data_IF_625099129229
#
_entry.id   IF_625099129229
#
_cell.length_a   1.000
_cell.length_b   1.000
_cell.length_c   1.000
_cell.angle_alpha   90.00
_cell.angle_beta   90.00
_cell.angle_gamma   90.00
#
_symmetry.space_group_name_H-M   'P 1'
#
loop_
_entity.id
_entity.type
_entity.pdbx_description
1 polymer ?
#
# COMPACT_ATOMS: atom_id res chain seq x y z
N UNK A 1 11.61 -33.12 4.96
CA UNK A 1 10.37 -32.25 3.89
C UNK A 1 11.17 -31.79 2.96
N UNK A 2 10.14 -31.81 1.36
CA UNK A 2 10.67 -31.66 0.16
C UNK A 2 11.28 -30.18 0.17
N UNK A 3 11.73 -29.43 0.24
CA UNK A 3 12.15 -28.15 -0.10
C UNK A 3 11.30 -27.80 -1.57
N UNK A 4 10.41 -26.94 -2.16
CA UNK A 4 9.80 -26.37 -2.48
C UNK A 4 10.19 -25.32 -3.50
N UNK A 5 10.97 -25.97 -4.82
CA UNK A 5 11.07 -25.25 -6.07
C UNK A 5 10.16 -23.35 -5.82
N UNK A 6 11.32 -22.63 -5.62
CA UNK A 6 10.25 -21.15 -5.75
C UNK A 6 10.91 -20.29 -6.98
N UNK A 7 10.25 -19.70 -7.44
CA UNK A 7 10.55 -19.04 -9.03
C UNK A 7 10.93 -17.28 -8.28
N UNK A 8 12.00 -16.60 -8.75
CA UNK A 8 11.80 -15.24 -8.53
C UNK A 8 11.64 -14.90 -10.34
N UNK A 9 10.89 -14.02 -10.40
CA UNK A 9 10.35 -13.42 -12.15
C UNK A 9 10.54 -12.30 -12.48
N UNK A 10 11.22 -11.53 -13.46
CA UNK A 10 11.45 -10.77 -13.27
C UNK A 10 10.30 -10.43 -15.00
N UNK A 11 9.40 -8.97 -14.99
CA UNK A 11 8.33 -8.76 -15.98
C UNK A 11 9.42 -7.78 -16.79
N UNK A 12 9.18 -7.76 -18.06
CA UNK A 12 10.00 -6.45 -18.95
C UNK A 12 8.97 -6.23 -19.94
N UNK A 13 8.86 -4.84 -20.39
CA UNK A 13 8.14 -4.39 -21.23
C UNK A 13 9.16 -4.67 -23.00
N UNK A 14 7.89 -3.74 -23.94
CA UNK A 14 8.81 -3.90 -25.67
C UNK A 14 9.61 -3.50 -25.39
N UNK A 15 10.41 -3.02 -24.87
CA UNK A 15 11.87 -1.81 -24.73
C UNK A 15 12.67 -2.68 -24.10
N UNK A 16 12.73 -3.53 -23.36
CA UNK A 16 13.21 -4.33 -22.07
C UNK A 16 13.35 -3.65 -20.76
N UNK A 17 12.92 -2.39 -20.68
CA UNK A 17 12.99 -1.90 -19.64
C UNK A 17 12.12 -2.95 -18.54
N UNK A 18 12.85 -3.06 -17.03
CA UNK A 18 12.11 -3.66 -15.92
C UNK A 18 11.30 -3.04 -15.30
N UNK A 19 9.53 -4.11 -15.55
CA UNK A 19 8.39 -3.62 -15.10
C UNK A 19 8.21 -3.64 -13.80
N UNK A 20 8.63 -4.97 -13.30
CA UNK A 20 8.12 -5.90 -11.85
C UNK A 20 9.26 -6.74 -11.76
N UNK A 21 9.62 -7.18 -10.32
CA UNK A 21 10.31 -8.73 -10.04
C UNK A 21 9.25 -8.99 -9.32
N UNK A 22 9.06 -10.47 -8.95
CA UNK A 22 7.99 -10.97 -7.78
C UNK A 22 8.63 -12.48 -7.61
N UNK A 23 8.04 -13.00 -6.43
CA UNK A 23 8.67 -14.77 -6.28
C UNK A 23 7.40 -15.33 -6.47
N UNK A 24 7.44 -16.16 -6.89
CA UNK A 24 6.00 -17.44 -6.68
C UNK A 24 6.53 -18.86 -6.79
N UNK A 25 5.93 -19.51 -5.86
CA UNK A 25 6.20 -21.43 -6.11
C UNK A 25 5.04 -22.07 -7.69
N UNK A 26 4.25 -20.98 -7.87
CA UNK A 26 3.43 -21.30 -9.14
C UNK A 26 3.07 -19.43 -10.24
N UNK A 27 4.52 -19.64 -10.79
CA UNK A 27 4.50 -18.28 -11.85
C UNK A 27 3.42 -17.99 -12.72
N UNK A 28 2.59 -19.16 -13.29
CA UNK A 28 1.69 -19.12 -14.50
C UNK A 28 0.37 -18.71 -13.74
N UNK A 29 0.26 -19.39 -12.55
CA UNK A 29 -1.10 -18.64 -11.45
C UNK A 29 -0.53 -17.13 -10.99
N UNK A 30 -0.11 -17.05 -10.53
CA UNK A 30 0.66 -15.93 -10.24
C UNK A 30 0.53 -14.53 -10.98
N UNK A 31 0.79 -14.41 -12.64
CA UNK A 31 0.51 -13.97 -13.83
C UNK A 31 -0.75 -13.82 -14.23
N UNK A 32 -1.98 -15.01 -14.10
CA UNK A 32 -3.21 -14.97 -14.12
C UNK A 32 -3.28 -14.06 -13.50
N UNK A 33 -3.56 -13.86 -11.88
CA UNK A 33 -3.88 -12.89 -11.35
C UNK A 33 -3.28 -11.38 -11.24
N UNK A 34 -1.84 -11.17 -11.83
CA UNK A 34 -1.51 -9.83 -12.18
C UNK A 34 -2.28 -9.42 -13.09
N UNK A 35 -2.82 -9.79 -14.77
CA UNK A 35 -3.14 -9.63 -15.69
C UNK A 35 -4.54 -9.10 -15.23
N UNK A 36 -5.11 -9.51 -14.21
CA UNK A 36 -6.63 -8.61 -13.69
C UNK A 36 -6.61 -7.76 -12.36
N UNK A 37 -5.23 -7.58 -12.01
CA UNK A 37 -5.43 -7.01 -10.56
C UNK A 37 -4.22 -5.87 -11.07
N UNK A 38 -3.50 -6.11 -11.99
CA UNK A 38 -2.68 -5.34 -12.52
C UNK A 38 -2.23 -4.08 -13.44
N UNK A 39 -2.63 -2.69 -13.25
CA UNK A 39 -2.30 -1.93 -14.77
C UNK A 39 -1.43 -1.82 -15.28
N UNK A 40 -0.06 -2.43 -14.81
CA UNK A 40 1.30 -2.48 -16.00
C UNK A 40 1.33 -3.82 -16.52
N UNK A 41 0.09 -4.94 -15.84
CA UNK A 41 0.30 -6.21 -17.02
C UNK A 41 0.30 -5.92 -18.16
N UNK A 42 -0.36 -4.84 -19.20
CA UNK A 42 -0.81 -4.73 -20.58
C UNK A 42 0.66 -4.64 -20.48
N UNK A 43 1.59 -3.68 -20.48
CA UNK A 43 2.45 -3.47 -21.00
C UNK A 43 3.66 -4.77 -21.01
N UNK A 44 3.61 -5.69 -20.38
CA UNK A 44 4.57 -7.07 -20.17
C UNK A 44 4.54 -7.57 -21.28
N UNK A 45 6.17 -7.76 -22.14
CA UNK A 45 6.33 -8.40 -23.28
C UNK A 45 7.21 -9.82 -22.70
N UNK A 46 7.77 -9.45 -21.91
CA UNK A 46 8.27 -11.21 -21.52
C UNK A 46 8.51 -10.71 -20.14
N UNK A 47 8.80 -12.52 -19.91
CA UNK A 47 8.74 -13.10 -18.36
C UNK A 47 9.96 -13.90 -18.39
N UNK A 48 11.37 -13.66 -17.02
CA UNK A 48 11.75 -14.52 -16.89
C UNK A 48 11.80 -15.04 -15.56
N UNK A 49 12.31 -16.60 -15.67
CA UNK A 49 12.22 -16.67 -14.26
C UNK A 49 12.83 -17.99 -13.90
N UNK A 50 13.56 -17.29 -12.55
CA UNK A 50 14.88 -18.49 -12.71
C UNK A 50 14.32 -19.10 -11.06
N UNK A 51 14.77 -20.51 -10.90
CA UNK A 51 14.24 -21.24 -9.73
C UNK A 51 15.33 -21.01 -8.54
N UNK A 52 14.56 -20.92 -7.54
CA UNK A 52 15.46 -21.43 -6.18
C UNK A 52 15.60 -22.51 -5.68
N UNK A 53 16.17 -22.89 -4.74
CA UNK A 53 15.75 -24.15 -4.16
C UNK A 53 15.04 -24.53 -2.85
N UNK A 54 14.96 -22.82 -2.18
CA UNK A 54 13.82 -22.97 -1.18
C UNK A 54 12.92 -21.21 -1.01
N UNK A 55 12.31 -20.78 -0.45
CA UNK A 55 11.77 -20.14 -0.68
C UNK A 55 12.64 -18.71 0.18
N UNK A 56 13.32 -19.17 1.46
CA UNK A 56 13.92 -17.80 1.59
C UNK A 56 15.52 -17.47 1.09
N UNK A 57 15.65 -18.50 -0.16
CA UNK A 57 16.84 -18.00 -1.27
C UNK A 57 16.24 -16.97 -1.97
N UNK A 58 14.91 -16.91 -2.34
CA UNK A 58 13.92 -16.52 -3.49
C UNK A 58 13.74 -15.39 -3.03
N UNK A 59 13.15 -15.38 -1.89
CA UNK A 59 13.28 -13.63 -0.81
C UNK A 59 14.28 -13.44 -0.77
N UNK A 60 15.36 -13.45 -0.82
CA UNK A 60 16.64 -12.66 -0.75
C UNK A 60 17.03 -12.28 -2.13
N UNK A 61 16.78 -12.94 -3.07
CA UNK A 61 17.02 -13.02 -4.84
C UNK A 61 15.83 -11.86 -5.42
N UNK A 62 15.19 -12.13 -5.02
CA UNK A 62 14.09 -11.14 -5.50
C UNK A 62 14.03 -9.33 -4.32
N UNK A 63 14.34 -9.48 -3.25
CA UNK A 63 14.90 -8.33 -3.00
C UNK A 63 16.18 -7.46 -3.42
N UNK A 64 17.02 -8.44 -3.28
CA UNK A 64 18.56 -8.36 -3.72
C UNK A 64 17.63 -7.64 -5.41
N UNK A 65 17.29 -8.22 -6.20
CA UNK A 65 16.97 -7.63 -8.08
C UNK A 65 15.97 -6.41 -7.69
N UNK A 66 15.11 -6.36 -6.95
CA UNK A 66 14.16 -4.98 -6.52
C UNK A 66 15.16 -3.73 -6.39
N UNK A 67 16.29 -3.86 -5.40
CA UNK A 67 17.15 -3.13 -4.90
C UNK A 67 17.78 -2.45 -5.84
N UNK A 68 18.82 -3.53 -6.57
CA UNK A 68 19.88 -3.40 -7.43
C UNK A 68 19.33 -2.74 -8.60
N UNK A 69 17.75 -3.21 -9.45
CA UNK A 69 17.39 -3.38 -10.55
C UNK A 69 16.49 -2.18 -10.70
N UNK A 70 15.99 -1.83 -9.45
CA UNK A 70 14.75 -0.60 -9.30
C UNK A 70 13.30 -0.76 -10.29
N UNK A 71 13.13 -1.80 -10.08
CA UNK A 71 11.68 -2.42 -11.14
C UNK A 71 10.78 -1.13 -10.99
N UNK A 72 10.18 -0.75 -12.19
CA UNK A 72 9.17 0.77 -12.51
C UNK A 72 7.99 0.53 -11.56
N UNK A 73 7.60 -0.94 -10.86
CA UNK A 73 5.83 -0.79 -10.09
C UNK A 73 6.41 -1.54 -9.08
N UNK A 74 7.28 -1.79 -8.78
CA UNK A 74 7.93 -2.54 -7.05
C UNK A 74 7.91 -1.63 -5.83
N UNK A 75 8.17 -0.34 -6.23
CA UNK A 75 8.38 0.81 -5.47
C UNK A 75 7.06 1.02 -4.81
N UNK A 76 5.37 0.98 -5.54
CA UNK A 76 4.46 0.75 -4.96
C UNK A 76 3.92 -0.04 -4.12
N UNK A 77 4.95 -1.29 -3.85
CA UNK A 77 4.87 -2.55 -3.08
C UNK A 77 5.40 -2.52 -2.03
N UNK A 78 6.34 -2.12 -1.71
CA UNK A 78 7.27 -2.45 -0.60
C UNK A 78 8.02 -0.99 -0.20
N UNK A 79 6.82 -0.37 0.94
CA UNK A 79 7.74 0.35 1.84
C UNK A 79 8.12 -1.15 2.54
N UNK A 80 9.61 -1.32 2.45
CA UNK A 80 10.06 -2.12 3.03
C UNK A 80 10.49 -1.87 4.55
N UNK A 81 9.84 -2.54 5.71
CA UNK A 81 10.02 -2.38 6.61
C UNK A 81 11.13 -3.73 6.96
N UNK A 82 12.41 -3.76 6.90
CA UNK A 82 13.75 -4.94 6.96
C UNK A 82 13.43 -4.93 8.53
N UNK A 83 13.09 -6.41 8.60
CA UNK A 83 13.13 -6.83 9.74
C UNK A 83 14.46 -6.81 11.03
N UNK A 84 15.31 -6.51 10.54
CA UNK A 84 16.66 -6.02 10.82
C UNK A 84 17.69 -5.26 10.39
N UNK A 85 16.98 -4.18 9.64
CA UNK A 85 17.49 -2.93 9.25
C UNK A 85 17.11 -1.81 10.75
N UNK A 86 18.44 -1.52 11.09
CA UNK A 86 17.83 -0.45 11.93
C UNK A 86 16.50 0.42 11.57
N UNK A 87 15.47 0.64 12.63
CA UNK A 87 14.15 1.35 12.61
C UNK A 87 15.51 2.73 11.87
N UNK A 88 14.63 3.56 10.99
CA UNK A 88 15.09 5.11 10.93
C UNK A 88 15.56 5.58 12.58
N UNK A 89 14.12 5.20 13.53
CA UNK A 89 14.58 5.68 14.69
C UNK A 89 15.21 5.30 15.47
N UNK A 90 16.35 3.73 15.27
CA UNK A 90 17.29 3.45 15.82
C UNK A 90 18.68 4.51 15.63
N UNK A 91 18.65 4.88 14.31
CA UNK A 91 19.69 5.86 13.48
C UNK A 91 19.29 7.39 14.60
N UNK A 92 18.41 7.88 14.88
CA UNK A 92 18.25 9.48 15.29
C UNK A 92 18.93 9.45 16.55
N UNK A 93 19.53 10.86 16.44
CA UNK A 93 20.58 11.37 17.28
C UNK A 93 19.11 11.79 18.84
N UNK A 94 20.03 12.31 19.89
CA UNK A 94 18.98 12.16 21.40
C UNK A 94 18.86 13.55 20.64
N UNK A 95 19.40 14.57 20.06
CA UNK A 95 18.66 15.71 19.48
C UNK A 95 17.35 15.78 19.14
N UNK A 96 17.34 14.88 17.85
CA UNK A 96 16.54 14.82 16.67
C UNK A 96 15.67 14.31 17.68
N UNK A 97 15.38 12.99 18.80
CA UNK A 97 14.64 12.62 19.36
C UNK A 97 13.68 13.52 20.15
N UNK A 98 14.33 14.67 20.59
CA UNK A 98 13.74 15.73 20.89
C UNK A 98 12.70 16.31 20.20
N UNK A 99 13.44 16.74 19.04
CA UNK A 99 12.68 17.84 18.16
C UNK A 99 11.28 16.70 17.92
N UNK A 100 11.90 15.77 17.85
CA UNK A 100 10.24 14.51 17.14
C UNK A 100 9.38 14.62 18.43
N UNK A 101 9.65 14.54 19.07
CA UNK A 101 8.64 14.65 20.54
C UNK A 101 8.19 15.79 20.64
N UNK A 102 8.29 16.98 20.17
CA UNK A 102 8.04 18.91 20.51
C UNK A 102 7.09 18.32 19.33
N UNK A 103 7.85 17.45 18.15
CA UNK A 103 6.49 17.73 16.80
C UNK A 103 5.29 16.72 17.27
N UNK A 104 5.44 15.65 18.02
CA UNK A 104 4.90 14.46 18.51
C UNK A 104 3.76 15.17 19.25
N UNK A 105 4.01 16.14 19.91
CA UNK A 105 2.77 16.94 20.91
C UNK A 105 2.46 18.00 20.52
N UNK A 106 3.06 19.13 19.82
CA UNK A 106 1.85 20.10 18.56
C UNK A 106 1.40 19.60 17.99
N UNK A 107 1.56 18.20 17.21
CA UNK A 107 1.01 17.30 16.22
C UNK A 107 -1.00 16.90 17.80
N UNK A 108 -0.18 16.38 18.31
CA UNK A 108 -1.52 16.17 19.46
C UNK A 108 -2.85 17.09 20.25
N UNK A 109 -1.52 18.20 20.48
CA UNK A 109 -2.18 19.28 20.50
C UNK A 109 -3.03 20.14 19.51
N UNK A 110 -2.63 20.11 18.22
CA UNK A 110 -3.29 20.08 17.00
C UNK A 110 -5.14 19.82 16.84
N UNK A 111 -4.60 18.49 16.82
CA UNK A 111 -5.75 17.48 16.94
C UNK A 111 -6.79 17.75 17.93
N UNK A 112 -6.30 18.07 19.39
CA UNK A 112 -7.47 18.06 20.39
C UNK A 112 -8.39 19.16 19.93
N UNK A 113 -7.47 20.09 19.56
CA UNK A 113 -7.96 21.67 19.04
C UNK A 113 -9.07 21.55 17.87
N UNK A 114 -8.68 20.57 17.10
CA UNK A 114 -9.53 20.19 15.84
C UNK A 114 -11.03 19.35 16.51
N UNK A 115 -10.56 19.00 17.64
CA UNK A 115 -11.91 18.21 18.49
C UNK A 115 -13.57 19.16 18.41
N UNK A 116 -13.27 20.18 18.49
CA UNK A 116 -14.56 20.98 18.57
C UNK A 116 -14.89 21.05 17.11
N UNK A 117 -14.09 21.41 16.76
CA UNK A 117 -14.67 21.94 15.17
C UNK A 117 -15.00 20.94 14.40
N UNK A 118 -14.53 19.67 14.62
CA UNK A 118 -15.50 18.57 13.89
C UNK A 118 -16.47 18.15 14.75
N UNK A 119 -16.82 18.28 16.12
CA UNK A 119 -18.25 18.34 17.00
C UNK A 119 -19.28 19.10 16.12
N UNK A 120 -18.60 20.64 15.87
CA UNK A 120 -19.79 21.57 15.47
C UNK A 120 -20.28 21.34 14.08
N UNK A 121 -19.19 20.94 13.12
CA UNK A 121 -19.61 19.99 11.84
C UNK A 121 -20.29 18.79 12.00
N UNK A 122 -19.95 17.88 13.00
CA UNK A 122 -21.08 16.48 12.91
C UNK A 122 -22.20 16.79 13.27
N UNK A 123 -22.38 18.35 14.28
CA UNK A 123 -23.59 18.72 14.72
C UNK A 123 -24.19 19.16 13.77
N UNK A 124 -23.88 20.11 12.78
CA UNK A 124 -24.65 19.94 11.53
C UNK A 124 -25.30 19.44 10.62
N UNK A 125 -23.97 18.59 10.14
CA UNK A 125 -24.87 17.14 8.92
C UNK A 125 -25.81 16.64 9.92
N UNK A 126 -25.45 16.65 11.29
CA UNK A 126 -27.07 15.79 11.68
C UNK A 126 -28.20 16.67 11.46
N UNK A 127 -28.18 18.12 11.68
CA UNK A 127 -29.68 18.83 12.10
C UNK A 127 -29.54 18.78 10.15
N UNK A 128 -28.86 18.72 9.40
CA UNK A 128 -29.24 19.27 8.02
C UNK A 128 -29.96 17.81 7.46
N UNK A 129 -29.53 16.40 8.12
CA UNK A 129 -30.07 15.59 8.25
C UNK A 129 -31.72 15.58 8.08
N UNK A 130 -31.53 15.50 9.65
CA UNK A 130 -33.10 15.47 10.09
C UNK A 130 -33.76 16.39 9.24
N UNK A 131 -33.58 17.49 8.44
CA UNK A 131 -34.07 18.78 7.80
C UNK A 131 -34.32 17.89 6.34
N UNK A 132 -33.55 16.81 5.89
CA UNK A 132 -34.01 16.66 5.04
C UNK A 132 -34.71 15.77 4.82
N UNK A 133 -35.10 14.61 6.06
CA UNK A 133 -35.84 13.43 6.53
C UNK A 133 -37.50 14.00 6.65
N UNK A 134 -37.51 15.24 7.25
CA UNK A 134 -38.81 15.80 7.14
C UNK A 134 -39.22 16.05 5.89
N UNK A 135 -38.36 17.01 4.77
CA UNK A 135 -39.13 17.43 3.78
C UNK A 135 -39.42 16.48 3.12
N UNK A 136 -38.60 14.83 2.92
CA UNK A 136 -38.78 14.05 2.36
C UNK A 136 -40.37 13.27 2.81
N UNK A 137 -40.67 13.73 4.13
CA UNK A 137 -41.83 13.32 4.76
C UNK A 137 -43.22 13.33 4.08
N UNK A 138 -42.55 14.93 4.20
CA UNK A 138 -44.00 15.59 3.80
C UNK A 138 -43.96 15.33 2.36
N UNK A 139 -43.14 15.60 1.38
CA UNK A 139 -43.10 15.27 0.11
C UNK A 139 -44.03 13.94 -0.40
N UNK A 140 -44.06 12.91 0.50
CA UNK A 140 -44.51 11.66 0.33
C UNK A 140 -45.90 11.85 0.87
N UNK A 141 -46.09 12.31 1.62
CA UNK A 141 -47.66 12.60 2.10
C UNK A 141 -48.46 13.45 1.55
N UNK A 142 -47.70 14.42 0.56
CA UNK A 142 -48.14 15.65 -0.66
C UNK A 142 -48.79 14.72 -1.67
N UNK A 143 -48.20 13.55 -2.02
CA UNK A 143 -48.30 12.98 -3.20
C UNK A 143 -48.94 11.60 -3.13
N UNK A 144 -49.74 11.18 -2.42
CA UNK A 144 -50.52 10.12 -2.14
C UNK A 144 -52.19 10.91 -2.12
N UNK A 145 -51.98 11.78 -2.59
CA UNK A 145 -53.55 12.53 -3.06
C UNK A 145 -54.21 12.75 -4.64
#
# INVERSE_FOLDING_TARGET
MVDQLVYVYRCRDGNGDLLYVGMSADVEKRMGQHRFTSPWYSEVRSIHAEPYENRRLAEIAERTAILEESPAHNAAVHAVRSEDAPSWFDLVTDDERRELALAEQAFADAKKALEPVKAERDATIRRLKIRCDARMRRAKEDGDD
#
